data_IF_863730527235
#
_entry.id   IF_863730527235
#
_cell.length_a   1.000
_cell.length_b   1.000
_cell.length_c   1.000
_cell.angle_alpha   90.00
_cell.angle_beta   90.00
_cell.angle_gamma   90.00
#
_symmetry.space_group_name_H-M   'P 1'
#
loop_
_entity.id
_entity.type
_entity.pdbx_description
1 polymer ?
#
# COMPACT_ATOMS: atom_id res chain seq x y z
N UNK A 1 -21.00 57.75 -14.08
CA UNK A 1 -20.37 57.37 -13.04
C UNK A 1 -20.30 56.06 -13.11
N UNK A 2 -19.37 55.29 -13.79
CA UNK A 2 -19.46 53.91 -13.32
C UNK A 2 -18.86 53.15 -12.15
N UNK A 3 -19.75 52.50 -11.31
CA UNK A 3 -18.95 52.13 -9.49
C UNK A 3 -17.82 51.08 -10.02
N UNK A 4 -16.82 51.25 -10.11
CA UNK A 4 -15.39 50.44 -9.81
C UNK A 4 -15.76 50.06 -8.31
N UNK A 5 -16.46 49.10 -7.70
CA UNK A 5 -15.79 48.19 -6.96
C UNK A 5 -15.13 47.25 -7.00
N UNK A 6 -13.45 47.56 -5.87
CA UNK A 6 -12.63 47.03 -6.32
C UNK A 6 -12.29 45.81 -6.15
N UNK A 7 -11.44 45.07 -7.36
CA UNK A 7 -11.26 43.71 -7.64
C UNK A 7 -10.03 43.54 -6.68
N UNK A 8 -10.67 42.89 -5.40
CA UNK A 8 -9.30 41.92 -4.87
C UNK A 8 -8.17 41.42 -5.62
N UNK A 9 -7.32 41.98 -5.95
CA UNK A 9 -6.28 40.87 -6.47
C UNK A 9 -5.62 41.59 -7.74
N UNK A 10 -5.72 42.39 -8.08
CA UNK A 10 -5.37 43.40 -9.24
C UNK A 10 -4.42 44.56 -8.67
N UNK A 11 -3.53 44.32 -9.46
CA UNK A 11 -2.71 45.75 -9.53
C UNK A 11 -3.25 46.58 -10.61
N UNK A 12 -3.61 47.73 -10.20
CA UNK A 12 -3.97 48.72 -10.55
C UNK A 12 -2.86 49.80 -11.16
N UNK A 13 -2.24 49.56 -12.53
CA UNK A 13 -0.97 50.77 -13.50
C UNK A 13 -2.04 51.43 -13.50
N UNK A 14 -1.43 52.87 -13.29
CA UNK A 14 -2.07 54.22 -14.30
C UNK A 14 -1.05 54.29 -15.43
N UNK A 15 -1.44 54.05 -16.55
CA UNK A 15 -0.71 54.24 -18.00
C UNK A 15 -1.33 55.63 -18.69
N UNK A 16 -0.73 56.77 -18.58
CA UNK A 16 -1.74 58.09 -19.42
C UNK A 16 -2.92 58.05 -18.94
N UNK A 17 -2.97 58.17 -17.74
CA UNK A 17 -3.97 58.72 -17.30
C UNK A 17 -5.61 57.60 -17.26
N UNK A 18 -5.12 56.31 -17.96
CA UNK A 18 -6.29 55.26 -17.81
C UNK A 18 -5.95 54.70 -16.95
N UNK A 19 -6.59 53.91 -15.84
CA UNK A 19 -6.56 52.91 -15.07
C UNK A 19 -6.44 51.58 -15.48
N UNK A 20 -5.23 50.81 -15.93
CA UNK A 20 -5.38 49.53 -16.64
C UNK A 20 -5.14 48.50 -15.78
N UNK A 21 -5.47 47.40 -16.08
CA UNK A 21 -5.45 46.19 -14.94
C UNK A 21 -4.13 45.94 -15.41
N UNK A 22 -3.35 45.27 -14.16
CA UNK A 22 -2.27 44.80 -15.00
C UNK A 22 -2.48 43.46 -15.08
N UNK A 23 -2.42 42.78 -16.61
CA UNK A 23 -2.40 41.57 -16.67
C UNK A 23 -1.34 40.70 -15.77
N UNK A 24 -1.44 40.04 -14.92
CA UNK A 24 -0.61 39.65 -14.16
C UNK A 24 -0.90 38.39 -14.72
N UNK A 25 -0.08 36.83 -15.19
CA UNK A 25 -0.21 35.91 -15.11
C UNK A 25 -0.72 35.42 -13.98
N UNK A 26 -1.96 34.34 -13.92
CA UNK A 26 -2.48 33.94 -12.98
C UNK A 26 -1.57 32.82 -11.63
N UNK A 27 -1.51 32.51 -10.87
CA UNK A 27 -0.62 32.05 -9.73
C UNK A 27 -1.53 30.83 -9.87
N UNK A 28 -0.26 29.75 -9.99
CA UNK A 28 -0.68 27.78 -9.75
C UNK A 28 -0.93 27.90 -8.63
N UNK A 29 -2.05 27.12 -8.05
CA UNK A 29 -2.69 26.27 -7.43
C UNK A 29 -3.34 25.38 -7.53
N UNK A 30 -3.99 24.64 -6.45
CA UNK A 30 -5.12 23.61 -6.22
C UNK A 30 -6.50 23.82 -6.13
N UNK A 31 -6.71 24.80 -6.68
CA UNK A 31 -7.70 25.21 -6.22
C UNK A 31 -8.85 24.82 -7.43
N UNK A 32 -8.56 24.56 -8.19
CA UNK A 32 -9.53 24.25 -9.56
C UNK A 32 -9.79 22.87 -9.73
N UNK A 33 -9.10 22.56 -8.48
CA UNK A 33 -9.18 20.68 -8.58
C UNK A 33 -10.82 20.56 -8.25
N UNK A 34 -11.58 21.11 -7.82
CA UNK A 34 -13.12 20.93 -7.36
C UNK A 34 -13.95 21.50 -8.55
N UNK A 35 -13.51 22.68 -9.09
CA UNK A 35 -14.45 23.25 -10.01
C UNK A 35 -14.56 22.48 -11.58
N UNK A 36 -15.93 22.57 -11.77
CA UNK A 36 -16.38 21.95 -13.16
C UNK A 36 -15.84 22.80 -14.38
N UNK A 37 -16.41 24.00 -13.93
CA UNK A 37 -16.09 24.97 -14.97
C UNK A 37 -14.18 24.95 -15.46
N UNK A 38 -13.28 24.83 -15.87
CA UNK A 38 -12.16 24.80 -16.11
C UNK A 38 -12.05 24.83 -17.63
N UNK A 39 -11.27 25.08 -17.61
CA UNK A 39 -10.61 25.93 -19.12
C UNK A 39 -9.61 24.24 -19.38
N UNK A 40 -9.13 23.39 -20.73
CA UNK A 40 -8.49 22.69 -20.50
C UNK A 40 -7.13 23.72 -21.06
N UNK A 41 -5.98 23.57 -20.95
CA UNK A 41 -4.87 24.24 -21.61
C UNK A 41 -3.45 23.32 -21.98
N UNK A 42 -3.77 21.46 -22.69
CA UNK A 42 -2.98 20.80 -22.65
C UNK A 42 -2.42 20.21 -21.25
N UNK A 43 -1.57 20.68 -20.74
CA UNK A 43 -0.82 20.67 -19.37
C UNK A 43 -1.48 21.52 -17.95
N UNK A 44 -2.41 22.21 -18.58
CA UNK A 44 -2.89 23.33 -17.52
C UNK A 44 -4.27 23.00 -17.17
N UNK A 45 -4.96 23.57 -15.99
CA UNK A 45 -6.26 24.24 -16.00
C UNK A 45 -6.20 25.59 -15.79
N UNK A 46 -7.26 25.92 -16.27
CA UNK A 46 -7.62 27.49 -15.70
C UNK A 46 -9.36 27.56 -15.27
N UNK A 47 -9.09 28.12 -13.53
CA UNK A 47 -10.33 28.21 -13.52
C UNK A 47 -10.59 29.81 -12.39
N UNK A 48 -11.63 30.16 -12.45
CA UNK A 48 -12.03 30.94 -11.13
C UNK A 48 -12.01 29.82 -9.96
N UNK A 49 -11.27 30.99 -9.29
CA UNK A 49 -11.32 30.50 -7.90
C UNK A 49 -12.50 30.05 -7.09
N UNK A 50 -13.51 31.07 -7.35
CA UNK A 50 -15.16 30.95 -6.99
C UNK A 50 -15.93 29.83 -7.96
N UNK A 51 -15.06 29.08 -8.97
CA UNK A 51 -15.79 27.97 -9.50
C UNK A 51 -16.52 28.23 -10.93
N UNK A 52 -16.83 29.91 -11.05
CA UNK A 52 -17.54 30.93 -12.33
C UNK A 52 -16.71 30.39 -13.32
N UNK A 53 -17.42 30.60 -14.23
CA UNK A 53 -16.87 30.62 -15.48
C UNK A 53 -15.94 31.66 -16.32
N UNK A 54 -14.48 31.25 -16.65
CA UNK A 54 -13.44 31.82 -16.98
C UNK A 54 -13.49 32.55 -18.15
N UNK A 55 -13.27 33.90 -17.83
CA UNK A 55 -13.47 34.37 -19.47
C UNK A 55 -12.04 35.02 -20.02
N UNK A 56 -11.36 34.31 -21.33
CA UNK A 56 -9.92 34.71 -21.65
C UNK A 56 -9.87 35.81 -22.50
N UNK A 57 -9.08 36.38 -22.67
CA UNK A 57 -8.93 37.76 -23.78
C UNK A 57 -7.98 37.24 -24.67
N UNK A 58 -6.83 36.50 -24.01
CA UNK A 58 -6.11 35.88 -25.08
C UNK A 58 -6.29 34.07 -24.90
N UNK A 59 -6.20 33.72 -25.90
CA UNK A 59 -5.87 32.00 -25.19
C UNK A 59 -4.31 31.24 -25.83
N UNK A 60 -3.39 32.05 -25.89
CA UNK A 60 -2.27 31.80 -26.51
C UNK A 60 -1.46 32.20 -25.39
N UNK A 61 -1.57 33.36 -24.52
CA UNK A 61 -0.95 34.13 -23.26
C UNK A 61 -1.76 33.74 -21.79
N UNK A 62 -2.72 33.11 -22.07
CA UNK A 62 -3.45 32.23 -21.19
C UNK A 62 -3.82 33.87 -20.15
N UNK A 63 -4.27 34.80 -20.51
CA UNK A 63 -5.17 36.01 -20.12
C UNK A 63 -6.17 35.91 -19.84
N UNK A 64 -6.82 36.38 -18.99
CA UNK A 64 -8.44 36.24 -18.54
C UNK A 64 -8.62 36.67 -17.07
N UNK A 65 -9.99 36.67 -16.89
CA UNK A 65 -10.71 37.18 -15.83
C UNK A 65 -12.07 36.66 -15.55
N UNK A 66 -12.39 36.85 -14.13
CA UNK A 66 -13.70 35.76 -13.81
C UNK A 66 -14.77 36.98 -13.38
N UNK A 67 -16.05 37.31 -14.24
CA UNK A 67 -17.13 38.00 -14.43
C UNK A 67 -17.28 38.57 -12.87
N UNK A 68 -17.23 37.31 -11.94
CA UNK A 68 -17.73 37.97 -10.19
C UNK A 68 -16.68 38.21 -9.67
N UNK A 69 -15.67 38.80 -10.37
CA UNK A 69 -14.37 39.86 -9.39
C UNK A 69 -13.20 38.82 -8.88
N UNK A 70 -13.42 37.09 -8.80
CA UNK A 70 -12.77 36.26 -8.15
C UNK A 70 -11.51 35.73 -8.81
N UNK A 71 -10.54 35.39 -8.41
CA UNK A 71 -9.40 35.64 -8.71
C UNK A 71 -9.21 34.55 -9.72
N UNK A 72 -8.19 35.08 -10.80
CA UNK A 72 -8.12 33.49 -12.27
C UNK A 72 -7.08 32.48 -11.58
N UNK A 73 -7.08 31.44 -11.38
CA UNK A 73 -6.08 30.31 -10.32
C UNK A 73 -5.79 29.50 -11.83
N UNK A 74 -4.30 29.52 -12.16
CA UNK A 74 -3.75 28.36 -13.22
C UNK A 74 -3.56 26.84 -11.79
N UNK A 75 -3.91 25.63 -12.76
CA UNK A 75 -3.59 24.49 -11.89
C UNK A 75 -3.16 23.48 -13.11
N UNK A 76 -1.66 22.85 -12.72
CA UNK A 76 -1.10 21.89 -13.29
C UNK A 76 -1.92 20.86 -13.44
N UNK A 77 -2.27 19.77 -15.07
CA UNK A 77 -2.61 18.98 -14.53
C UNK A 77 -1.74 17.60 -13.65
N UNK A 78 -2.78 16.73 -13.08
CA UNK A 78 -1.58 15.81 -12.36
C UNK A 78 -1.43 15.02 -13.61
N UNK A 79 -0.11 14.70 -13.36
CA UNK A 79 0.77 13.75 -14.41
C UNK A 79 0.77 12.60 -14.44
N UNK A 80 0.00 11.87 -15.73
CA UNK A 80 -0.25 10.56 -16.14
C UNK A 80 0.99 9.87 -16.15
N UNK A 81 1.52 8.58 -15.28
CA UNK A 81 2.31 7.45 -15.68
C UNK A 81 1.71 6.79 -15.97
N UNK A 82 2.52 6.02 -16.91
CA UNK A 82 1.69 4.56 -17.18
C UNK A 82 3.28 3.67 -17.38
N UNK A 83 2.88 2.68 -17.11
CA UNK A 83 3.25 1.14 -16.42
C UNK A 83 2.51 -0.25 -16.77
N UNK A 84 3.94 -0.81 -17.35
CA UNK A 84 3.63 -2.31 -17.43
C UNK A 84 3.18 -3.33 -16.27
N UNK A 85 2.32 -3.97 -16.38
CA UNK A 85 2.16 -4.77 -14.88
C UNK A 85 2.05 -6.44 -16.30
N UNK A 86 2.56 -7.09 -15.48
CA UNK A 86 2.72 -8.58 -15.64
C UNK A 86 1.96 -9.72 -14.86
N UNK A 87 0.76 -10.29 -14.74
CA UNK A 87 0.62 -11.19 -14.14
C UNK A 87 1.95 -12.44 -13.93
N UNK A 88 1.28 -13.57 -12.97
CA UNK A 88 1.66 -15.03 -12.72
C UNK A 88 2.29 -15.59 -13.60
N UNK A 89 3.26 -16.51 -14.51
CA UNK A 89 2.85 -17.28 -15.18
C UNK A 89 1.92 -17.98 -14.92
N UNK A 90 1.18 -18.77 -16.36
CA UNK A 90 0.24 -19.88 -16.36
C UNK A 90 1.39 -21.33 -16.28
N UNK A 91 0.48 -22.33 -16.07
CA UNK A 91 1.56 -23.77 -16.15
C UNK A 91 2.24 -23.61 -17.49
N UNK A 92 3.38 -24.43 -17.40
CA UNK A 92 4.00 -24.82 -18.82
C UNK A 92 3.61 -26.09 -19.57
N UNK A 93 3.19 -25.69 -20.65
CA UNK A 93 2.45 -26.73 -21.45
C UNK A 93 2.98 -28.24 -21.54
N UNK A 94 4.31 -27.96 -21.11
CA UNK A 94 4.73 -29.71 -21.58
C UNK A 94 5.58 -29.34 -20.16
N UNK A 95 5.36 -30.71 -19.47
CA UNK A 95 6.03 -31.00 -18.04
C UNK A 95 7.77 -31.10 -18.26
N UNK A 96 8.05 -31.38 -19.01
CA UNK A 96 9.53 -31.58 -19.45
C UNK A 96 9.91 -31.93 -21.01
N UNK A 97 10.84 -31.61 -21.52
CA UNK A 97 11.25 -31.69 -22.96
C UNK A 97 10.80 -30.43 -24.10
N UNK A 98 10.63 -29.57 -23.00
CA UNK A 98 10.77 -28.04 -23.12
C UNK A 98 9.10 -27.58 -23.35
N UNK A 99 8.43 -26.50 -23.13
CA UNK A 99 7.35 -25.68 -23.31
C UNK A 99 7.42 -24.57 -23.42
N UNK A 100 5.93 -23.93 -23.42
CA UNK A 100 5.91 -22.84 -23.64
C UNK A 100 4.70 -22.42 -22.32
N UNK A 101 5.05 -21.30 -21.83
CA UNK A 101 4.15 -20.94 -20.56
C UNK A 101 3.96 -19.10 -21.12
N UNK A 102 2.59 -19.46 -21.03
CA UNK A 102 2.23 -17.71 -21.05
C UNK A 102 1.38 -16.50 -19.63
N UNK A 103 1.74 -15.50 -20.12
CA UNK A 103 1.17 -14.32 -18.92
C UNK A 103 -0.08 -13.60 -19.56
N UNK A 104 -0.46 -12.90 -18.34
CA UNK A 104 -1.07 -11.26 -18.70
C UNK A 104 -0.25 -10.56 -18.42
N UNK A 105 -0.43 -9.84 -19.77
CA UNK A 105 0.97 -8.47 -20.12
C UNK A 105 -0.04 -7.24 -20.17
N UNK A 106 -0.37 -6.32 -19.28
CA UNK A 106 -1.25 -5.35 -19.57
C UNK A 106 -0.71 -3.75 -19.44
N UNK A 107 -1.32 -2.51 -19.86
CA UNK A 107 -0.41 -1.58 -19.41
C UNK A 107 -1.42 -0.69 -18.30
N UNK A 108 -1.13 0.49 -17.63
CA UNK A 108 -2.07 0.93 -16.28
C UNK A 108 -1.46 1.92 -15.99
N UNK A 109 -1.88 2.93 -15.78
CA UNK A 109 -2.35 4.39 -15.83
C UNK A 109 -2.34 4.73 -14.46
N UNK A 110 -1.70 5.48 -13.81
CA UNK A 110 -1.86 6.17 -12.41
C UNK A 110 -1.62 8.04 -12.89
N UNK A 111 -1.64 8.27 -11.49
CA UNK A 111 -1.25 9.85 -11.12
C UNK A 111 -0.45 9.86 -10.41
N UNK A 112 0.60 10.70 -10.46
CA UNK A 112 1.35 11.17 -9.70
C UNK A 112 1.03 11.64 -8.16
N UNK A 113 -0.24 12.67 -8.24
CA UNK A 113 -0.15 13.52 -6.89
C UNK A 113 -1.65 13.08 -6.18
N UNK A 114 -1.79 11.89 -6.27
CA UNK A 114 -2.93 11.14 -5.75
C UNK A 114 -3.58 9.70 -5.92
N UNK A 115 -3.92 9.24 -4.56
CA UNK A 115 -5.19 8.44 -3.56
C UNK A 115 -5.72 7.64 -5.47
N UNK A 116 -5.36 7.92 -6.46
CA UNK A 116 -6.46 7.23 -7.89
C UNK A 116 -5.74 5.43 -7.61
N UNK A 117 -6.21 4.68 -7.70
CA UNK A 117 -5.85 3.19 -8.18
C UNK A 117 -5.40 3.28 -9.33
N UNK A 118 -4.34 2.61 -9.60
CA UNK A 118 -4.31 2.16 -11.30
C UNK A 118 -5.54 1.47 -12.02
N UNK A 119 -5.08 2.53 -13.07
CA UNK A 119 -6.65 1.58 -14.16
C UNK A 119 -6.29 1.24 -15.73
N UNK A 120 -6.64 0.38 -16.18
CA UNK A 120 -6.04 -0.34 -17.24
C UNK A 120 -6.17 1.01 -18.32
N UNK A 121 -5.27 1.24 -19.38
CA UNK A 121 -5.03 1.89 -20.30
C UNK A 121 -5.03 0.80 -21.51
N UNK A 122 -4.91 1.66 -22.71
CA UNK A 122 -4.07 0.77 -23.85
C UNK A 122 -2.89 1.01 -24.21
N UNK A 123 -2.87 -0.38 -24.65
CA UNK A 123 -0.72 -0.93 -24.65
C UNK A 123 0.33 -0.22 -25.72
N UNK A 124 -0.60 1.17 -26.18
CA UNK A 124 0.31 2.09 -26.93
C UNK A 124 0.74 3.57 -25.80
N UNK A 125 0.06 3.37 -24.63
CA UNK A 125 0.31 4.05 -23.69
C UNK A 125 1.56 3.87 -22.79
N UNK A 126 1.90 2.73 -23.06
CA UNK A 126 3.15 2.21 -22.37
C UNK A 126 4.07 2.23 -23.44
N UNK A 127 5.86 2.41 -22.52
CA UNK A 127 6.67 2.44 -23.46
C UNK A 127 6.66 1.32 -24.20
N UNK A 128 6.51 1.05 -25.49
CA UNK A 128 6.81 -0.52 -26.38
C UNK A 128 8.15 -1.24 -25.95
N UNK A 129 9.08 -0.92 -25.20
CA UNK A 129 10.49 -1.06 -25.61
C UNK A 129 10.77 -2.16 -23.58
N UNK A 130 9.94 -1.45 -23.12
CA UNK A 130 9.65 -1.86 -21.75
C UNK A 130 8.70 -2.95 -21.53
N UNK A 131 7.41 -3.63 -22.70
CA UNK A 131 7.03 -4.62 -22.07
C UNK A 131 7.85 -5.69 -22.25
N UNK A 132 7.32 -6.24 -20.96
CA UNK A 132 7.04 -7.79 -20.18
C UNK A 132 6.88 -8.70 -21.63
N UNK A 133 7.56 -9.96 -21.78
CA UNK A 133 7.40 -11.02 -22.54
C UNK A 133 6.38 -12.07 -22.22
N UNK A 134 5.06 -11.77 -22.56
CA UNK A 134 3.59 -12.78 -22.59
C UNK A 134 4.13 -14.48 -22.78
N UNK A 135 5.17 -14.78 -23.60
CA UNK A 135 5.42 -16.05 -23.41
C UNK A 135 6.76 -16.33 -23.30
N UNK A 136 7.17 -17.47 -22.79
CA UNK A 136 8.30 -17.93 -22.55
C UNK A 136 8.29 -19.60 -22.59
N UNK A 137 9.79 -19.84 -23.15
CA UNK A 137 10.12 -21.38 -22.84
C UNK A 137 10.74 -21.90 -21.39
N UNK A 138 9.67 -23.22 -21.15
CA UNK A 138 9.81 -23.57 -19.84
C UNK A 138 10.05 -24.86 -20.09
N UNK A 139 10.63 -25.55 -19.03
CA UNK A 139 10.67 -27.28 -18.65
C UNK A 139 11.79 -28.00 -19.55
N UNK A 140 12.88 -27.37 -19.54
CA UNK A 140 13.84 -27.52 -20.48
C UNK A 140 14.56 -28.55 -20.48
N UNK A 141 13.95 -29.39 -19.48
CA UNK A 141 15.12 -30.73 -19.04
C UNK A 141 14.49 -31.50 -19.72
N UNK A 142 15.38 -33.21 -20.08
CA UNK A 142 14.54 -34.41 -20.51
C UNK A 142 13.74 -34.80 -19.19
N UNK A 143 12.32 -35.75 -20.27
CA UNK A 143 11.80 -36.66 -19.27
C UNK A 143 12.08 -37.29 -18.82
N UNK A 144 13.91 -38.30 -19.70
CA UNK A 144 14.32 -39.01 -19.36
C UNK A 144 15.12 -38.74 -17.58
N UNK A 145 14.94 -37.71 -17.51
CA UNK A 145 16.10 -37.32 -16.47
C UNK A 145 15.44 -37.12 -14.78
N UNK A 146 13.85 -36.85 -15.31
CA UNK A 146 12.89 -36.68 -14.38
C UNK A 146 12.18 -37.73 -14.05
N UNK A 147 12.82 -38.61 -14.76
CA UNK A 147 12.28 -40.26 -13.89
C UNK A 147 13.38 -40.97 -13.26
N UNK A 148 14.85 -41.07 -13.86
CA UNK A 148 15.61 -40.68 -12.90
C UNK A 148 16.19 -39.99 -11.94
N UNK A 149 15.78 -39.23 -11.05
CA UNK A 149 15.50 -38.29 -9.78
C UNK A 149 14.53 -38.72 -8.89
N UNK A 150 13.44 -39.09 -9.55
CA UNK A 150 12.23 -39.73 -8.99
C UNK A 150 12.38 -40.89 -8.27
N UNK A 151 13.53 -41.55 -8.04
CA UNK A 151 14.25 -42.64 -6.92
C UNK A 151 15.27 -42.36 -6.25
N UNK A 152 15.73 -40.60 -5.97
CA UNK A 152 16.59 -40.58 -4.80
C UNK A 152 15.97 -39.46 -4.09
N UNK A 153 14.89 -38.86 -3.64
CA UNK A 153 14.34 -38.08 -2.71
C UNK A 153 13.31 -38.76 -1.97
N UNK A 154 13.09 -40.02 -1.39
CA UNK A 154 12.56 -40.36 -0.07
C UNK A 154 13.19 -40.20 1.00
N UNK A 155 13.98 -38.77 1.66
CA UNK A 155 14.67 -39.04 2.78
C UNK A 155 14.27 -37.79 3.74
N UNK A 156 13.76 -38.44 4.86
CA UNK A 156 14.45 -36.92 6.16
C UNK A 156 13.42 -36.08 6.17
N UNK A 157 12.16 -36.35 6.03
CA UNK A 157 10.99 -35.47 7.37
C UNK A 157 11.00 -36.15 8.70
N UNK A 158 11.07 -37.12 9.17
CA UNK A 158 11.08 -38.46 9.86
C UNK A 158 12.35 -37.78 11.47
N UNK A 159 13.54 -37.83 10.71
CA UNK A 159 14.92 -36.61 10.98
C UNK A 159 14.53 -35.51 11.67
N UNK A 160 14.00 -34.76 11.14
CA UNK A 160 13.59 -33.61 11.79
C UNK A 160 12.03 -33.31 12.75
N UNK A 161 11.21 -34.53 12.55
CA UNK A 161 10.91 -34.52 14.11
C UNK A 161 11.33 -34.86 15.24
N UNK A 162 12.32 -35.53 14.87
CA UNK A 162 13.09 -36.17 16.21
C UNK A 162 14.05 -35.33 16.35
N UNK A 163 14.37 -34.68 15.76
CA UNK A 163 15.43 -33.38 16.44
C UNK A 163 14.69 -32.70 17.41
N UNK A 164 13.58 -32.29 16.95
CA UNK A 164 13.06 -31.37 17.26
C UNK A 164 11.87 -31.83 19.00
N UNK A 165 11.42 -33.07 18.71
CA UNK A 165 10.99 -33.51 20.31
C UNK A 165 12.32 -34.07 21.06
N UNK A 166 13.50 -34.12 20.45
CA UNK A 166 14.67 -34.25 21.57
C UNK A 166 15.05 -32.47 22.26
N UNK A 167 14.76 -31.76 21.29
CA UNK A 167 15.31 -30.58 21.85
C UNK A 167 14.02 -29.86 23.15
N UNK A 168 12.72 -30.16 22.45
CA UNK A 168 11.74 -30.17 23.42
C UNK A 168 11.94 -30.84 24.93
N UNK A 169 12.66 -31.79 25.01
CA UNK A 169 12.46 -32.33 26.42
C UNK A 169 13.51 -31.81 26.85
N UNK A 170 14.71 -31.64 26.24
CA UNK A 170 15.84 -30.51 27.19
C UNK A 170 15.56 -29.69 27.22
N UNK A 171 14.70 -28.87 26.56
CA UNK A 171 13.99 -27.51 27.64
C UNK A 171 13.78 -27.43 28.45
N UNK A 172 12.79 -28.74 28.79
CA UNK A 172 11.56 -29.26 29.75
C UNK A 172 12.51 -29.54 30.70
N UNK A 173 13.49 -30.23 30.70
CA UNK A 173 14.65 -30.91 31.63
C UNK A 173 14.79 -30.01 32.47
N UNK A 174 15.59 -28.88 31.61
CA UNK A 174 16.25 -27.59 32.16
C UNK A 174 15.41 -26.81 32.73
N UNK A 175 14.36 -26.55 32.32
CA UNK A 175 13.05 -25.40 33.07
C UNK A 175 12.78 -26.23 34.46
N UNK A 176 12.83 -28.11 34.51
CA UNK A 176 12.11 -28.19 36.04
C UNK A 176 13.31 -28.57 36.83
N UNK A 177 14.58 -28.50 36.13
CA UNK A 177 15.63 -28.74 37.40
C UNK A 177 15.70 -27.29 37.58
N UNK A 178 15.84 -26.13 37.04
CA UNK A 178 16.04 -25.06 37.24
C UNK A 178 15.01 -24.55 38.55
N UNK A 179 13.61 -24.83 38.54
CA UNK A 179 12.45 -24.64 38.94
C UNK A 179 12.74 -25.09 40.21
N UNK A 180 12.98 -26.13 40.44
CA UNK A 180 13.20 -27.22 41.54
C UNK A 180 14.15 -26.75 42.63
N UNK A 181 15.52 -26.30 41.57
CA UNK A 181 16.41 -25.67 42.49
C UNK A 181 16.21 -24.16 42.86
N UNK A 182 15.05 -22.78 42.26
CA UNK A 182 14.85 -22.22 42.43
C UNK A 182 13.84 -22.31 43.94
N UNK A 183 13.01 -23.32 43.68
CA UNK A 183 11.82 -23.49 45.26
C UNK A 183 12.96 -24.06 46.20
N UNK A 184 13.85 -24.57 46.04
CA UNK A 184 14.96 -25.37 47.20
C UNK A 184 15.45 -23.90 47.76
N UNK A 185 16.25 -23.36 46.83
CA UNK A 185 16.83 -21.78 47.20
C UNK A 185 15.92 -20.81 48.01
N UNK A 186 14.62 -20.49 47.72
CA UNK A 186 13.60 -19.81 48.26
C UNK A 186 12.56 -20.39 49.56
N UNK A 187 13.86 -21.79 50.39
CA UNK A 187 13.19 -22.25 51.20
C UNK A 187 14.45 -22.14 52.17
N UNK A 188 13.82 -20.74 53.29
CA UNK A 188 14.20 -20.25 54.89
C UNK A 188 14.47 -21.84 55.04
N UNK A 189 15.43 -22.05 55.59
CA UNK A 189 15.87 -22.88 56.89
C UNK A 189 15.32 -22.53 58.32
N UNK A 190 13.92 -22.73 58.75
CA UNK A 190 13.59 -22.56 59.94
C UNK A 190 13.44 -24.45 60.83
N UNK A 191 14.70 -24.88 60.98
CA UNK A 191 14.68 -25.77 62.26
C UNK A 191 13.93 -25.21 63.73
N UNK A 192 12.80 -25.21 63.99
CA UNK A 192 12.19 -25.77 65.27
C UNK A 192 11.11 -25.77 65.83
N UNK A 193 10.55 -26.91 65.81
CA UNK A 193 9.42 -26.85 66.95
C UNK A 193 7.78 -26.69 66.80
N UNK A 194 6.81 -27.87 66.89
CA UNK A 194 5.77 -27.26 67.29
C UNK A 194 4.79 -27.91 66.33
N UNK A 195 4.10 -28.78 66.83
CA UNK A 195 2.73 -29.68 67.02
C UNK A 195 1.98 -29.86 65.23
N UNK A 196 1.41 -31.16 64.92
CA UNK A 196 0.73 -31.58 63.81
C UNK A 196 -0.29 -31.91 64.06
N UNK A 197 -0.76 -30.57 63.73
CA UNK A 197 -2.55 -30.32 63.27
C UNK A 197 -3.20 -29.33 63.55
N UNK A 198 -2.65 -28.55 62.31
CA UNK A 198 -3.56 -27.98 61.03
C UNK A 198 -3.41 -27.63 59.75
N UNK A 199 -3.09 -28.61 58.83
CA UNK A 199 -3.38 -27.80 57.51
C UNK A 199 -4.02 -29.24 56.61
N UNK A 200 -4.77 -30.03 57.06
CA UNK A 200 -6.36 -30.37 56.32
C UNK A 200 -7.41 -29.63 56.20
N UNK A 201 -7.46 -28.57 56.43
CA UNK A 201 -8.80 -27.45 56.51
C UNK A 201 -8.65 -26.91 55.55
N UNK A 202 -8.30 -26.50 54.31
CA UNK A 202 -8.42 -26.04 53.08
C UNK A 202 -8.42 -26.43 52.32
N UNK A 203 -9.06 -28.08 51.74
CA UNK A 203 -9.47 -28.75 50.41
C UNK A 203 -10.35 -29.57 50.57
N UNK A 204 -11.12 -29.10 51.65
CA UNK A 204 -12.74 -29.99 51.62
C UNK A 204 -13.77 -29.28 51.16
N UNK A 205 -13.92 -27.61 51.04
CA UNK A 205 -14.33 -26.68 50.88
C UNK A 205 -14.66 -26.79 49.16
N UNK A 206 -14.50 -27.10 48.68
CA UNK A 206 -14.46 -26.75 47.29
C UNK A 206 -15.09 -28.18 46.11
N UNK A 207 -15.00 -29.03 47.06
CA UNK A 207 -15.91 -30.68 46.43
C UNK A 207 -17.42 -30.98 46.70
N UNK A 208 -18.40 -29.68 47.55
CA UNK A 208 -19.28 -29.74 48.45
C UNK A 208 -20.26 -29.02 47.16
N UNK A 209 -19.79 -28.63 46.02
CA UNK A 209 -20.84 -27.86 45.40
C UNK A 209 -20.80 -27.93 44.17
N UNK A 210 -20.34 -29.44 43.97
CA UNK A 210 -20.77 -29.77 42.42
C UNK A 210 -21.36 -31.42 42.70
N UNK A 211 -21.79 -31.36 43.38
CA UNK A 211 -22.52 -32.88 43.89
C UNK A 211 -24.49 -32.44 44.63
N UNK A 212 -24.61 -31.36 44.35
CA UNK A 212 -26.12 -30.27 44.35
C UNK A 212 -26.81 -29.93 43.49
N UNK A 213 -26.51 -30.17 42.16
CA UNK A 213 -27.94 -29.87 41.08
C UNK A 213 -27.81 -30.64 40.20
N UNK A 214 -29.52 -31.28 39.86
CA UNK A 214 -29.50 -31.96 38.98
C UNK A 214 -29.51 -31.22 37.63
#
# INVERSE_FOLDING_TARGET
MYNLQGVSGQNLVKANGLVVVALERPRVTNKCSRCNNKLDFGDEYVCCTDCSDPYLMDKSSKFGFCKTGAELAIQLKPQEIFKWVAGPWMKCSSPCDGGIRYRDVGCYGGITDSSIKHYPVDDSRCPGQEMPARQEVCNLQSCIDLSASDSNEKSSGMLGWLVAFLVLVVLVAIGAVGFAGYVYYKRPALRTAGDPQRQVALSISCWKDILEQD
#
